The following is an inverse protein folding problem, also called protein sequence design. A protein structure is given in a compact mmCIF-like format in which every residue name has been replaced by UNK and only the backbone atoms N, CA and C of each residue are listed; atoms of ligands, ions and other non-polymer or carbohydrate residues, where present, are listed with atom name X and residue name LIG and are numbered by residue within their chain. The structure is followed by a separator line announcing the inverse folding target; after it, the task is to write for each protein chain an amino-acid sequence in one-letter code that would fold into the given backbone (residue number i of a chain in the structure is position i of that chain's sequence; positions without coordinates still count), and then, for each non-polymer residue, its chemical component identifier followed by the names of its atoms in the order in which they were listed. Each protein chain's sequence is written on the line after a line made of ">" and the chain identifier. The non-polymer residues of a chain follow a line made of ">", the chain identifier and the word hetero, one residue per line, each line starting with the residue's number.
data_IF_110336764537
#
_entry.id   IF_110336764537
#
_cell.length_a   1.000
_cell.length_b   1.000
_cell.length_c   1.000
_cell.angle_alpha   90.00
_cell.angle_beta   90.00
_cell.angle_gamma   90.00
#
_symmetry.space_group_name_H-M   'P 1'
#
loop_
_entity.id
_entity.type
_entity.pdbx_description
1 polymer ?
#
# COMPACT_ATOMS: atom_id res chain seq x y z
N UNK A 1 2.10 -3.36 14.86
CA UNK A 1 1.85 -1.54 14.20
C UNK A 1 1.35 -1.62 13.11
N UNK A 2 0.45 -0.78 12.98
CA UNK A 2 -0.32 -0.17 11.51
C UNK A 2 0.20 0.88 10.66
N UNK A 3 1.19 0.52 9.59
CA UNK A 3 1.82 1.58 8.98
C UNK A 3 1.19 2.71 7.92
N UNK A 4 0.90 3.78 8.24
CA UNK A 4 0.89 4.93 7.20
C UNK A 4 1.56 5.26 6.34
N UNK A 5 2.05 5.02 4.98
CA UNK A 5 2.69 6.13 4.45
C UNK A 5 1.83 7.05 4.01
N UNK A 6 2.31 8.59 4.57
CA UNK A 6 1.49 9.41 4.14
C UNK A 6 2.84 10.34 2.98
N UNK A 7 2.32 10.43 1.76
CA UNK A 7 2.64 11.33 0.44
C UNK A 7 1.93 12.69 0.22
N UNK A 8 1.53 12.91 1.77
CA UNK A 8 1.30 14.68 1.89
C UNK A 8 -0.29 15.20 0.72
N UNK A 9 -0.28 14.08 -0.56
CA UNK A 9 -1.11 14.82 -1.41
C UNK A 9 -2.40 13.20 -0.88
N UNK A 10 -3.01 13.38 -0.09
CA UNK A 10 -4.56 12.40 0.36
C UNK A 10 -5.24 13.25 0.15
N UNK A 11 -7.00 12.59 0.22
CA UNK A 11 -8.20 13.16 0.85
C UNK A 11 -8.16 13.67 2.47
N UNK A 12 -8.94 14.52 2.46
CA UNK A 12 -8.91 14.34 4.16
C UNK A 12 -9.94 13.11 4.74
N UNK A 13 -11.20 12.81 3.74
CA UNK A 13 -11.62 12.06 4.15
C UNK A 13 -11.06 10.16 4.57
N UNK A 14 -9.95 10.18 3.44
CA UNK A 14 -8.92 9.04 4.10
C UNK A 14 -8.46 9.04 5.08
N UNK A 15 -7.48 10.27 5.94
CA UNK A 15 -6.98 10.70 6.91
C UNK A 15 -8.03 10.39 8.05
N UNK A 16 -9.08 11.01 8.03
CA UNK A 16 -10.02 11.05 9.39
C UNK A 16 -10.48 9.33 9.37
N UNK A 17 -10.66 8.78 8.16
CA UNK A 17 -11.00 7.12 8.18
C UNK A 17 -9.92 6.56 8.96
N UNK A 18 -8.75 7.00 8.58
CA UNK A 18 -7.36 5.63 9.02
C UNK A 18 -7.53 6.34 10.23
N UNK A 19 -7.88 7.59 10.70
CA UNK A 19 -7.33 7.50 12.27
C UNK A 19 -8.86 7.44 13.18
N UNK A 20 -9.52 7.36 13.05
CA UNK A 20 -10.93 6.56 13.23
C UNK A 20 -11.13 5.41 13.38
N UNK A 21 -10.78 4.57 12.03
CA UNK A 21 -10.50 3.29 12.57
C UNK A 21 -9.11 2.66 13.16
N UNK A 22 -8.35 3.00 13.21
CA UNK A 22 -6.80 2.86 14.50
C UNK A 22 -7.63 2.94 15.70
N UNK A 23 -8.51 4.42 15.98
CA UNK A 23 -9.13 4.28 17.41
C UNK A 23 -9.56 3.39 17.51
N UNK A 24 -10.67 2.97 16.59
CA UNK A 24 -11.65 2.18 17.26
C UNK A 24 -11.24 0.78 17.10
N UNK A 25 -10.14 0.33 16.41
CA UNK A 25 -9.34 -1.18 16.71
C UNK A 25 -8.31 -1.24 17.48
N UNK A 26 -8.37 -0.15 18.22
CA UNK A 26 -7.10 -0.34 19.38
C UNK A 26 -5.68 -0.27 18.33
N UNK A 27 -5.48 -0.03 17.09
CA UNK A 27 -3.60 -0.07 16.34
C UNK A 27 -3.34 0.85 16.72
N UNK A 28 -2.03 0.75 16.96
CA UNK A 28 -0.55 1.19 17.07
C UNK A 28 -0.22 1.76 15.74
N UNK A 29 -0.64 2.82 15.66
CA UNK A 29 -0.42 4.01 13.89
C UNK A 29 0.78 4.51 13.89
N UNK A 30 1.93 3.90 13.00
CA UNK A 30 2.84 4.51 12.81
C UNK A 30 2.47 5.20 11.60
N UNK A 31 2.68 6.96 11.17
CA UNK A 31 2.71 7.77 10.10
C UNK A 31 4.12 7.91 9.56
N UNK A 32 4.34 7.65 8.33
CA UNK A 32 5.55 7.67 7.87
C UNK A 32 5.91 8.66 6.61
N UNK A 33 6.38 10.05 7.08
CA UNK A 33 6.41 10.82 5.95
C UNK A 33 7.94 10.80 5.59
N UNK A 34 8.45 10.82 3.97
CA UNK A 34 9.58 11.49 3.10
C UNK A 34 9.89 12.58 3.49
N UNK A 35 10.83 13.40 4.75
CA UNK A 35 10.50 14.47 4.82
C UNK A 35 11.69 15.50 4.18
N UNK A 36 12.88 14.08 3.31
CA UNK A 36 13.60 15.39 1.99
C UNK A 36 12.87 15.28 1.10
N UNK A 37 11.68 14.48 0.93
CA UNK A 37 10.62 14.80 -0.58
C UNK A 37 10.11 15.96 -0.13
N UNK A 38 9.73 15.91 1.26
CA UNK A 38 8.72 17.35 1.60
C UNK A 38 9.60 18.71 1.72
N UNK A 39 10.49 18.71 2.38
CA UNK A 39 11.67 19.66 2.00
C UNK A 39 12.19 20.19 0.41
N UNK A 40 12.36 19.23 -0.24
CA UNK A 40 12.85 19.62 -1.70
C UNK A 40 11.42 19.67 -2.42
N UNK A 41 10.31 20.38 -1.80
CA UNK A 41 8.70 20.50 -2.85
C UNK A 41 8.00 19.61 -3.54
N UNK A 42 8.65 17.94 -3.25
CA UNK A 42 8.10 16.85 -4.56
C UNK A 42 6.65 16.92 -4.55
N UNK A 43 5.95 17.49 -5.64
CA UNK A 43 4.80 17.27 -5.87
C UNK A 43 3.71 16.56 -6.96
N UNK A 44 3.31 16.07 -6.78
CA UNK A 44 2.10 15.51 -8.31
C UNK A 44 2.18 16.43 -9.48
N UNK A 45 2.12 17.60 -9.13
CA UNK A 45 1.69 18.69 -10.23
C UNK A 45 2.86 19.88 -10.30
N UNK A 46 4.75 19.88 -9.48
CA UNK A 46 5.59 20.50 -9.82
C UNK A 46 6.18 19.71 -10.84
N UNK A 47 6.69 18.10 -10.02
CA UNK A 47 7.60 16.63 -10.54
C UNK A 47 6.90 15.97 -11.48
N UNK A 48 5.64 15.80 -11.18
CA UNK A 48 4.84 14.75 -12.10
C UNK A 48 4.47 13.56 -10.96
N UNK A 49 3.45 13.18 -11.63
CA UNK A 49 3.04 11.64 -10.75
C UNK A 49 4.04 10.48 -10.52
N UNK A 50 4.81 10.57 -11.37
CA UNK A 50 5.82 9.29 -11.34
C UNK A 50 6.89 9.44 -10.45
N UNK A 51 7.38 10.74 -10.27
CA UNK A 51 8.33 11.31 -9.77
C UNK A 51 8.23 11.35 -8.26
N UNK A 52 6.55 11.87 -7.88
CA UNK A 52 6.26 11.94 -6.87
C UNK A 52 5.62 10.66 -5.60
N UNK A 53 5.10 9.72 -6.60
CA UNK A 53 4.81 8.37 -6.07
C UNK A 53 6.03 7.44 -5.87
N UNK A 54 7.06 7.87 -6.35
CA UNK A 54 8.73 7.06 -6.54
C UNK A 54 9.08 7.71 -5.15
N UNK A 55 8.83 9.35 -5.01
CA UNK A 55 10.03 9.60 -3.78
C UNK A 55 8.75 9.69 -2.48
N UNK A 56 7.78 9.91 -3.02
CA UNK A 56 6.54 10.08 -1.25
C UNK A 56 5.81 8.81 -1.16
N UNK A 57 6.09 7.77 -1.81
CA UNK A 57 5.64 6.45 -1.76
C UNK A 57 6.92 5.24 -1.49
N UNK A 58 7.27 4.98 -2.42
CA UNK A 58 7.99 4.12 -2.39
C UNK A 58 9.46 4.18 -1.71
N UNK A 59 10.50 5.32 -2.35
CA UNK A 59 11.23 5.70 -1.03
C UNK A 59 10.60 5.62 0.58
N UNK A 60 9.94 6.21 0.22
CA UNK A 60 9.28 6.36 1.75
C UNK A 60 9.07 5.17 2.49
N UNK A 61 8.15 4.42 1.92
CA UNK A 61 8.26 3.10 2.45
C UNK A 61 9.52 2.10 2.61
N UNK A 62 10.16 2.38 2.15
CA UNK A 62 11.92 1.92 2.19
C UNK A 62 12.60 2.19 3.55
N UNK A 63 12.08 4.05 3.61
CA UNK A 63 12.76 4.18 4.66
C UNK A 63 12.25 3.87 6.33
N UNK A 64 10.30 3.71 6.27
CA UNK A 64 9.93 3.24 7.35
C UNK A 64 10.19 1.83 7.99
N UNK A 65 10.36 0.76 6.67
CA UNK A 65 10.84 -0.76 7.11
C UNK A 65 12.32 -0.54 7.63
N UNK A 66 13.15 0.43 7.23
CA UNK A 66 14.78 0.27 7.82
C UNK A 66 14.44 0.62 8.79
N UNK A 67 13.74 2.21 9.25
CA UNK A 67 13.90 2.93 10.75
C UNK A 67 13.13 1.87 11.92
N UNK A 68 12.31 0.99 11.92
CA UNK A 68 11.43 0.30 12.49
C UNK A 68 11.95 -1.00 12.50
N UNK A 69 12.92 -1.91 11.66
CA UNK A 69 13.45 -2.86 11.73
C UNK A 69 12.27 -4.05 11.13
N UNK A 70 11.11 -3.97 10.38
CA UNK A 70 10.44 -4.90 10.34
C UNK A 70 10.48 -6.10 9.47
N UNK A 71 10.52 -7.07 9.63
CA UNK A 71 10.70 -8.22 8.80
C UNK A 71 9.74 -8.88 7.89
N UNK A 72 8.72 -8.27 8.27
CA UNK A 72 7.38 -8.10 7.22
C UNK A 72 6.47 -7.13 7.00
N UNK A 73 5.99 -7.17 6.13
CA UNK A 73 5.14 -6.01 5.84
C UNK A 73 3.62 -6.72 5.22
N UNK A 74 2.54 -6.63 6.03
CA UNK A 74 1.40 -7.05 5.57
C UNK A 74 0.44 -5.95 4.53
N UNK A 75 0.08 -6.22 3.58
CA UNK A 75 -0.30 -5.20 2.43
C UNK A 75 -1.61 -5.87 1.56
N UNK A 76 -2.68 -5.20 1.05
CA UNK A 76 -4.05 -5.71 0.20
C UNK A 76 -3.59 -5.79 -1.29
N UNK A 77 -2.56 -6.13 -1.90
CA UNK A 77 -1.89 -6.14 -2.99
C UNK A 77 -2.49 -7.62 -3.49
N UNK A 78 -3.24 -7.25 -5.25
CA UNK A 78 -3.65 -8.77 -5.16
C UNK A 78 -3.39 -8.72 -6.63
N UNK A 79 -3.02 -10.26 -7.11
CA UNK A 79 -2.33 -10.60 -8.85
C UNK A 79 -3.15 -10.45 -9.73
N UNK A 80 -4.75 -9.93 -9.58
CA UNK A 80 -5.55 -9.23 -10.33
C UNK A 80 -5.58 -7.49 -10.66
N UNK A 81 -4.70 -7.19 -9.51
CA UNK A 81 -5.47 -6.09 -9.58
C UNK A 81 -4.04 -5.32 -10.71
N UNK A 82 -3.07 -5.84 -11.04
CA UNK A 82 -1.98 -5.50 -12.24
C UNK A 82 -1.32 -6.70 -12.87
N UNK A 83 -0.84 -6.73 -14.20
CA UNK A 83 0.01 -7.43 -15.09
C UNK A 83 1.65 -7.90 -14.10
N UNK A 84 2.27 -6.88 -13.23
CA UNK A 84 3.32 -6.67 -12.93
C UNK A 84 3.25 -7.57 -11.24
N UNK A 85 2.13 -7.49 -11.08
CA UNK A 85 1.62 -8.76 -9.73
C UNK A 85 1.44 -10.28 -10.17
N UNK A 86 0.94 -10.17 -10.96
CA UNK A 86 0.58 -11.72 -11.52
C UNK A 86 2.10 -12.86 -11.15
N UNK A 87 2.70 -12.83 -10.89
CA UNK A 87 3.99 -13.56 -10.97
C UNK A 87 4.07 -13.52 -9.18
N UNK A 88 3.80 -12.58 -8.57
CA UNK A 88 4.03 -12.77 -6.90
C UNK A 88 3.12 -13.52 -6.14
N UNK A 89 3.32 -13.85 -5.71
CA UNK A 89 2.93 -14.91 -4.01
C UNK A 89 2.41 -14.17 -2.80
N UNK A 90 1.78 -14.97 -2.35
CA UNK A 90 1.45 -14.73 -0.85
C UNK A 90 2.45 -13.98 0.18
N UNK A 91 3.52 -15.24 -0.18
CA UNK A 91 4.81 -14.99 0.30
C UNK A 91 6.06 -13.44 -0.26
N UNK A 92 6.50 -12.41 -0.73
CA UNK A 92 6.71 -11.89 -1.46
C UNK A 92 8.38 -11.65 -1.24
N UNK A 93 9.57 -12.39 -1.05
CA UNK A 93 10.08 -11.69 -0.39
C UNK A 93 11.46 -10.79 -1.35
N UNK A 94 11.78 -10.07 -0.42
CA UNK A 94 13.30 -8.79 -0.59
C UNK A 94 14.17 -9.07 -0.12
N UNK A 95 14.97 -8.81 -0.92
CA UNK A 95 16.56 -8.90 -0.96
C UNK A 95 16.44 -7.53 0.20
N UNK A 96 18.03 -7.36 0.32
CA UNK A 96 18.40 -6.36 1.38
C UNK A 96 18.35 -4.62 0.92
N UNK A 97 18.29 -4.83 -0.46
CA UNK A 97 17.78 -3.43 -1.37
C UNK A 97 16.64 -3.14 -1.67
N UNK A 98 15.54 -4.24 -1.00
CA UNK A 98 13.96 -4.10 -0.77
C UNK A 98 13.92 -4.65 -2.63
N UNK A 99 14.17 -4.85 -2.96
CA UNK A 99 14.05 -5.64 -4.69
C UNK A 99 13.66 -7.06 -4.27
N UNK A 100 12.21 -7.46 -5.38
CA UNK A 100 11.75 -8.37 -5.74
C UNK A 100 12.75 -9.55 -6.14
N UNK A 101 13.26 -10.31 -5.89
CA UNK A 101 13.89 -11.88 -6.98
C UNK A 101 12.60 -12.45 -7.56
N UNK A 102 12.22 -12.82 -8.70
CA UNK A 102 11.48 -14.06 -9.09
C UNK A 102 12.21 -15.26 -8.81
N UNK A 103 12.89 -15.07 -9.24
CA UNK A 103 14.14 -16.63 -9.13
C UNK A 103 14.45 -17.27 -7.62
N UNK A 104 14.58 -16.70 -6.94
CA UNK A 104 13.96 -17.11 -5.67
C UNK A 104 12.77 -16.98 -4.82
N UNK A 105 11.95 -16.69 -5.74
CA UNK A 105 10.58 -16.89 -4.96
C UNK A 105 10.18 -18.43 -4.73
N UNK A 106 9.50 -18.29 -3.59
CA UNK A 106 9.51 -20.10 -2.71
C UNK A 106 8.18 -20.29 -3.49
N UNK A 107 8.01 -21.74 -3.84
CA UNK A 107 6.52 -22.66 -3.72
C UNK A 107 6.00 -22.18 -3.14
N UNK A 108 4.45 -21.92 -3.00
CA UNK A 108 3.57 -22.38 -2.09
C UNK A 108 2.17 -23.08 -2.42
N UNK A 109 2.70 -24.22 -2.59
CA UNK A 109 2.12 -25.53 -2.96
C UNK A 109 0.89 -25.71 -1.97
N UNK A 110 0.15 -26.68 -2.25
CA UNK A 110 -0.93 -27.10 -1.11
C UNK A 110 -1.15 -26.05 -0.04
N UNK A 111 -1.28 -24.82 -0.26
CA UNK A 111 -0.70 -23.60 1.15
C UNK A 111 -0.01 -23.90 2.15
N UNK A 112 1.18 -24.63 1.59
CA UNK A 112 2.44 -24.58 2.64
C UNK A 112 3.33 -23.14 2.44
N UNK A 113 3.28 -22.57 3.58
CA UNK A 113 4.08 -21.36 3.21
C UNK A 113 5.41 -21.11 4.09
N UNK A 114 6.77 -21.30 3.12
CA UNK A 114 7.81 -20.55 3.94
C UNK A 114 8.34 -19.49 4.21
N UNK A 115 8.00 -18.81 5.38
CA UNK A 115 8.48 -17.32 5.99
C UNK A 115 9.94 -17.21 6.39
N UNK A 116 10.61 -18.24 6.57
CA UNK A 116 12.14 -18.10 6.86
C UNK A 116 13.16 -17.84 5.65
N UNK A 117 13.35 -16.06 6.10
CA UNK A 117 14.27 -15.23 5.62
C UNK A 117 15.83 -15.14 5.84
N UNK A 118 16.17 -15.10 5.17
CA UNK A 118 17.95 -14.67 5.60
C UNK A 118 18.55 -13.05 5.82
N UNK A 119 18.89 -13.40 6.44
CA UNK A 119 20.00 -11.67 7.18
C UNK A 119 19.62 -10.62 5.75
N UNK A 120 18.75 -9.78 6.41
CA UNK A 120 18.65 -8.46 5.10
C UNK A 120 17.56 -8.89 4.07
N UNK A 121 16.86 -9.57 4.72
CA UNK A 121 15.89 -9.78 3.63
C UNK A 121 14.45 -9.59 4.28
N UNK A 122 13.62 -9.35 3.52
CA UNK A 122 11.74 -8.56 4.33
C UNK A 122 11.32 -9.47 3.40
N UNK A 123 10.03 -9.86 4.34
CA UNK A 123 8.83 -10.11 3.41
C UNK A 123 7.83 -9.06 3.43
N UNK A 124 6.67 -9.41 1.78
CA UNK A 124 5.36 -8.89 1.89
C UNK A 124 4.83 -9.90 1.80
N UNK A 125 3.57 -9.68 2.76
CA UNK A 125 2.90 -10.99 2.99
C UNK A 125 1.35 -10.36 2.00
N UNK A 126 0.95 -10.93 1.29
CA UNK A 126 -0.62 -10.40 0.56
C UNK A 126 -1.45 -11.45 0.90
N UNK A 127 -2.09 -11.13 2.20
CA UNK A 127 -3.19 -12.42 2.38
C UNK A 127 -3.94 -12.81 0.96
N UNK A 128 -4.78 -11.58 0.67
CA UNK A 128 -5.91 -11.92 -0.42
C UNK A 128 -4.88 -11.81 -2.09
N UNK A 129 -3.66 -12.14 -1.95
CA UNK A 129 -3.27 -12.21 -3.41
C UNK A 129 -3.97 -12.83 -4.38
N UNK A 130 -4.68 -13.85 -4.24
CA UNK A 130 -5.88 -14.60 -4.90
C UNK A 130 -6.92 -14.03 -5.30
N UNK A 131 -7.59 -13.23 -4.61
CA UNK A 131 -8.75 -12.50 -4.70
C UNK A 131 -8.83 -11.70 -5.82
N UNK A 132 -9.95 -11.79 -6.44
CA UNK A 132 -10.80 -10.60 -7.41
C UNK A 132 -10.80 -9.51 -6.63
N UNK A 133 -11.53 -8.70 -7.35
CA UNK A 133 -12.22 -7.31 -7.01
C UNK A 133 -13.35 -7.81 -6.36
N UNK A 134 -13.99 -8.35 -7.19
CA UNK A 134 -15.20 -8.95 -7.04
C UNK A 134 -15.46 -10.02 -5.59
N UNK A 135 -14.40 -10.59 -4.92
CA UNK A 135 -14.44 -11.27 -3.94
C UNK A 135 -14.18 -10.18 -2.69
N UNK A 136 -13.62 -9.22 -2.52
CA UNK A 136 -13.25 -7.86 -2.08
C UNK A 136 -14.13 -7.21 -1.53
N UNK A 137 -15.01 -6.88 -2.52
CA UNK A 137 -16.68 -6.68 -2.58
C UNK A 137 -17.80 -7.05 -1.85
N UNK A 138 -17.71 -8.11 -2.01
CA UNK A 138 -18.37 -9.25 -1.04
C UNK A 138 -18.22 -9.67 0.28
N UNK A 139 -16.96 -10.04 0.15
CA UNK A 139 -16.41 -10.10 1.93
C UNK A 139 -17.02 -8.75 2.68
N UNK A 140 -16.35 -7.57 1.77
CA UNK A 140 -17.04 -6.31 2.53
C UNK A 140 -18.37 -6.35 3.09
N UNK A 141 -19.05 -6.57 1.98
CA UNK A 141 -20.59 -6.88 2.36
C UNK A 141 -21.08 -7.39 3.25
N UNK A 142 -20.32 -8.89 3.06
CA UNK A 142 -20.84 -10.16 4.11
C UNK A 142 -20.52 -9.81 5.94
N UNK A 143 -19.36 -9.30 5.87
CA UNK A 143 -18.76 -8.72 7.23
C UNK A 143 -18.93 -7.73 7.22
N UNK A 144 -19.71 -6.92 7.06
CA UNK A 144 -20.04 -5.33 6.83
C UNK A 144 -18.52 -4.61 7.74
N UNK A 145 -17.96 -4.64 6.60
CA UNK A 145 -16.60 -3.28 6.72
C UNK A 145 -16.78 -2.75 6.19
N UNK A 146 -16.16 -1.52 7.46
CA UNK A 146 -16.44 -0.14 7.05
C UNK A 146 -15.66 0.64 5.55
N UNK A 147 -15.91 1.39 4.88
CA UNK A 147 -14.96 1.54 4.35
C UNK A 147 -15.46 3.17 3.94
N UNK A 148 -14.13 3.73 3.34
CA UNK A 148 -13.75 5.14 3.38
C UNK A 148 -14.96 5.55 2.32
N UNK A 149 -15.52 6.83 2.56
CA UNK A 149 -16.91 7.19 1.96
C UNK A 149 -16.62 7.87 0.74
N UNK A 150 -15.24 8.29 0.44
CA UNK A 150 -14.97 8.50 -1.26
C UNK A 150 -15.30 6.84 -2.07
N UNK A 151 -15.39 5.79 -2.05
CA UNK A 151 -16.19 4.81 -2.39
C UNK A 151 -17.69 4.84 -2.83
N UNK A 152 -18.52 5.72 -1.97
CA UNK A 152 -19.69 5.82 -2.65
C UNK A 152 -20.00 6.68 -3.67
N UNK A 153 -21.08 7.12 -4.37
CA UNK A 153 -21.49 7.40 -5.29
C UNK A 153 -22.09 9.28 -4.71
N UNK A 154 -21.19 10.10 -4.46
CA UNK A 154 -21.61 11.51 -3.90
C UNK A 154 -21.34 12.63 -5.35
N UNK A 155 -21.90 13.26 -4.96
CA UNK A 155 -22.07 15.04 -5.79
C UNK A 155 -20.37 15.70 -5.05
N UNK A 156 -19.35 15.90 -6.52
CA UNK A 156 -18.03 16.20 -5.70
C UNK A 156 -16.98 17.11 -6.71
N UNK A 157 -16.37 17.83 -6.08
CA UNK A 157 -16.13 19.28 -6.78
C UNK A 157 -14.70 18.71 -7.86
N UNK A 158 -14.68 18.82 -9.14
CA UNK A 158 -13.81 18.28 -10.19
C UNK A 158 -13.18 18.98 -10.75
N UNK A 159 -12.11 19.29 -11.43
CA UNK A 159 -11.39 19.94 -12.36
C UNK A 159 -11.11 19.10 -13.52
N UNK A 160 -11.29 19.63 -14.84
CA UNK A 160 -10.98 19.08 -16.41
C UNK A 160 -9.30 19.36 -16.32
N UNK A 161 -8.30 18.09 -16.50
CA UNK A 161 -6.83 18.54 -16.75
C UNK A 161 -6.48 17.65 -17.55
N UNK A 162 -6.18 18.01 -18.15
CA UNK A 162 -5.51 16.69 -20.00
C UNK A 162 -6.59 15.57 -20.36
N UNK A 163 -7.84 16.17 -19.91
CA UNK A 163 -9.06 15.28 -20.63
C UNK A 163 -9.25 14.20 -19.18
N UNK A 164 -8.78 14.33 -17.99
CA UNK A 164 -9.34 13.74 -17.01
C UNK A 164 -10.17 14.07 -16.13
N UNK A 165 -11.18 13.69 -15.74
CA UNK A 165 -11.56 14.51 -14.55
C UNK A 165 -10.95 14.33 -12.97
N UNK A 166 -10.80 15.50 -12.44
CA UNK A 166 -9.92 15.24 -11.09
C UNK A 166 -10.39 15.30 -10.11
N UNK A 167 -10.89 14.66 -9.06
CA UNK A 167 -11.29 15.36 -7.50
C UNK A 167 -10.87 16.01 -7.04
N UNK A 168 -10.80 17.31 -6.57
CA UNK A 168 -10.02 18.56 -5.61
C UNK A 168 -10.87 18.80 -4.42
#
# INVERSE_FOLDING_TARGET
>A
PFLHVDTTWKFREMIAFRDEMAARLGFDLLVHVNEDGVRDGVGPFTNGSNVHTHVMKTVALRQALDKYGFDAAFGGARRDEEKSRAKERIFSFRNAQHQWDPKNQRPELWNLYNGRKHPGESIRVFPISNWTELDVWQYIHRENIPIVPLYFAAVRPVVQRSGTLIMV
#
